data_IF_936618333573
#
_entry.id   IF_936618333573
#
_cell.length_a   1.000
_cell.length_b   1.000
_cell.length_c   1.000
_cell.angle_alpha   90.00
_cell.angle_beta   90.00
_cell.angle_gamma   90.00
#
_symmetry.space_group_name_H-M   'P 1'
#
loop_
_entity.id
_entity.type
_entity.pdbx_description
1 polymer ?
#
# COMPACT_ATOMS: atom_id res chain seq x y z
N UNK A 1 -3.80 -9.77 -0.58
CA UNK A 1 -3.09 -9.92 -2.14
C UNK A 1 -3.36 -8.95 -2.82
N UNK A 2 -3.19 -8.09 -4.07
CA UNK A 2 -3.56 -7.21 -4.79
C UNK A 2 -4.74 -8.35 -5.85
N UNK A 3 -6.07 -7.98 -5.94
CA UNK A 3 -6.78 -8.42 -6.69
C UNK A 3 -6.39 -8.68 -8.50
N UNK A 4 -5.41 -8.05 -8.77
CA UNK A 4 -4.97 -7.97 -10.57
C UNK A 4 -3.78 -9.44 -9.99
N UNK A 5 -3.31 -9.67 -9.37
CA UNK A 5 -2.68 -10.89 -9.28
C UNK A 5 -3.30 -12.14 -8.64
N UNK A 6 -4.75 -12.04 -7.56
CA UNK A 6 -5.25 -13.05 -7.70
C UNK A 6 -6.01 -13.72 -8.94
N UNK A 7 -6.47 -12.90 -10.22
CA UNK A 7 -7.06 -12.98 -11.17
C UNK A 7 -5.86 -13.74 -12.33
N UNK A 8 -4.79 -13.39 -12.48
CA UNK A 8 -3.79 -14.09 -12.92
C UNK A 8 -3.45 -12.71 -14.25
N UNK A 9 -3.11 -11.57 -13.93
CA UNK A 9 -3.15 -10.35 -14.61
C UNK A 9 -2.01 -9.27 -13.53
N UNK A 10 -0.71 -9.77 -13.10
CA UNK A 10 -0.06 -8.93 -12.19
C UNK A 10 0.36 -7.75 -13.13
N UNK A 11 0.87 -7.30 -12.73
CA UNK A 11 1.84 -6.21 -12.98
C UNK A 11 2.90 -5.39 -11.83
N UNK A 12 3.66 -4.66 -12.86
CA UNK A 12 4.85 -3.98 -11.51
C UNK A 12 4.47 -3.41 -10.79
N UNK A 13 3.35 -2.96 -10.53
CA UNK A 13 2.75 -2.47 -9.40
C UNK A 13 1.90 -3.36 -8.41
N UNK A 14 2.08 -4.34 -8.72
CA UNK A 14 1.40 -5.72 -7.86
C UNK A 14 2.32 -5.97 -6.64
N UNK A 15 3.57 -5.93 -7.23
CA UNK A 15 4.60 -5.64 -6.27
C UNK A 15 5.12 -4.64 -5.21
N UNK A 16 4.83 -3.59 -5.58
CA UNK A 16 4.48 -2.55 -5.19
C UNK A 16 3.62 -2.48 -3.74
N UNK A 17 2.28 -2.81 -4.45
CA UNK A 17 1.62 -3.28 -3.71
C UNK A 17 1.85 -4.17 -2.01
N UNK A 18 2.57 -5.30 -2.54
CA UNK A 18 3.02 -5.44 -1.19
C UNK A 18 4.02 -5.41 -0.79
N UNK A 19 4.80 -4.67 -1.13
CA UNK A 19 6.01 -4.02 -0.49
C UNK A 19 5.14 -2.50 0.80
N UNK A 20 4.14 -1.62 0.12
CA UNK A 20 3.65 -0.96 0.91
C UNK A 20 2.85 -1.48 1.89
N UNK A 21 1.92 -3.00 1.72
CA UNK A 21 1.73 -3.60 2.75
C UNK A 21 2.82 -3.52 4.16
N UNK A 22 3.89 -4.68 3.82
CA UNK A 22 4.98 -4.90 4.17
C UNK A 22 5.11 -4.00 5.04
N UNK A 23 5.93 -2.70 4.63
CA UNK A 23 6.23 -1.51 5.04
C UNK A 23 4.59 -0.82 6.82
N UNK A 24 3.52 -1.00 6.12
CA UNK A 24 2.71 -0.82 6.94
C UNK A 24 1.98 -1.84 8.05
N UNK A 25 2.59 -3.21 7.68
CA UNK A 25 2.83 -4.11 8.45
C UNK A 25 4.03 -3.72 9.42
N UNK A 26 5.02 -3.19 9.09
CA UNK A 26 6.04 -2.80 10.29
C UNK A 26 6.25 -1.51 10.68
N UNK A 27 5.47 -0.58 10.40
CA UNK A 27 4.67 0.02 11.03
C UNK A 27 4.02 0.32 12.37
N UNK A 28 2.57 -0.75 11.93
CA UNK A 28 1.46 -1.24 12.58
C UNK A 28 1.77 -2.23 13.74
N UNK A 29 2.52 -3.14 13.65
CA UNK A 29 2.84 -4.67 13.75
C UNK A 29 1.63 -5.51 13.74
N UNK A 30 0.86 -4.72 12.59
CA UNK A 30 -0.55 -5.95 12.71
C UNK A 30 -0.14 -6.69 10.96
N UNK A 31 -0.57 -7.69 11.13
CA UNK A 31 -0.29 -8.52 10.05
C UNK A 31 -1.79 -8.11 8.81
N UNK A 32 -0.84 -8.13 7.44
CA UNK A 32 -1.71 -7.71 6.02
C UNK A 32 -3.42 -8.27 6.45
N UNK A 33 -3.60 -9.62 6.74
CA UNK A 33 -5.04 -10.35 6.87
C UNK A 33 -5.60 -9.62 7.86
N UNK A 34 -4.75 -8.81 8.94
CA UNK A 34 -6.00 -7.79 10.16
C UNK A 34 -6.11 -6.80 9.47
N UNK A 35 -5.26 -6.10 9.25
CA UNK A 35 -5.06 -5.19 8.47
C UNK A 35 -6.69 -5.27 7.46
N UNK A 36 -6.92 -5.94 6.17
CA UNK A 36 -7.64 -6.21 5.53
C UNK A 36 -8.86 -6.49 6.50
N UNK A 37 -8.99 -7.04 7.39
CA UNK A 37 -10.38 -7.65 7.53
C UNK A 37 -11.04 -6.98 8.78
N UNK A 38 -10.00 -6.05 8.95
CA UNK A 38 -11.13 -4.85 10.80
C UNK A 38 -10.50 -2.80 9.93
N UNK A 39 -9.88 -3.09 9.22
CA UNK A 39 -9.51 -1.45 8.87
C UNK A 39 -9.64 -0.89 7.12
N UNK A 40 -10.22 -2.35 6.37
CA UNK A 40 -10.29 -1.97 4.95
C UNK A 40 -11.94 -1.06 5.15
N UNK A 41 -11.57 -0.10 4.34
CA UNK A 41 -13.44 0.80 4.11
C UNK A 41 -13.61 -0.18 2.75
N UNK A 42 -15.18 -0.64 3.05
CA UNK A 42 -15.72 -1.86 2.42
C UNK A 42 -16.29 -0.11 1.22
N UNK A 43 -16.48 0.76 0.92
CA UNK A 43 -16.98 1.59 -0.25
C UNK A 43 -15.47 1.54 -1.41
N UNK A 44 -14.57 1.57 -0.97
CA UNK A 44 -13.12 1.99 -1.88
C UNK A 44 -12.57 1.00 -1.75
N UNK A 45 -12.55 -0.22 -0.84
CA UNK A 45 -11.48 -1.35 -0.98
C UNK A 45 -10.41 -1.18 -0.43
N UNK A 46 -10.14 0.18 0.31
CA UNK A 46 -8.72 0.42 0.99
C UNK A 46 -8.61 0.57 2.29
N UNK A 47 -7.31 0.47 2.05
CA UNK A 47 -6.97 0.26 3.94
C UNK A 47 -7.15 1.30 4.75
N UNK A 48 -7.65 1.33 5.68
CA UNK A 48 -7.52 3.12 6.74
C UNK A 48 -6.79 3.06 7.74
N UNK A 49 -5.10 2.44 7.32
CA UNK A 49 -4.26 2.11 8.58
C UNK A 49 -3.73 3.36 9.27
N UNK A 50 -4.09 4.33 8.81
CA UNK A 50 -2.92 5.93 8.92
C UNK A 50 -3.57 6.36 10.55
N UNK A 51 -3.88 5.63 11.38
CA UNK A 51 -4.26 5.89 12.82
C UNK A 51 -3.97 4.88 14.00
N UNK A 52 -2.88 3.98 12.65
CA UNK A 52 -2.71 2.58 13.48
C UNK A 52 -1.01 2.82 14.12
N UNK A 53 -0.67 4.19 13.19
CA UNK A 53 0.97 4.43 13.30
C UNK A 53 1.30 5.75 13.42
N UNK A 54 2.39 6.45 13.99
CA UNK A 54 2.54 7.83 14.10
C UNK A 54 3.75 7.66 13.16
N UNK A 55 3.27 8.56 11.80
CA UNK A 55 4.11 8.89 10.34
C UNK A 55 3.70 9.97 9.96
N UNK A 56 4.81 10.59 9.83
CA UNK A 56 4.92 11.66 9.04
C UNK A 56 4.06 11.79 7.76
N UNK A 57 3.49 12.85 7.49
CA UNK A 57 2.64 12.97 6.55
C UNK A 57 2.60 12.40 4.90
N UNK A 58 4.36 13.11 4.74
CA UNK A 58 4.91 12.38 3.40
C UNK A 58 5.20 11.10 3.23
N UNK A 59 5.52 10.28 4.28
CA UNK A 59 5.41 8.69 4.40
C UNK A 59 4.40 8.38 4.42
N UNK A 60 3.61 9.08 4.47
CA UNK A 60 2.42 8.19 5.27
C UNK A 60 1.30 8.26 3.85
N UNK A 61 1.70 9.61 2.49
CA UNK A 61 1.13 9.79 1.72
C UNK A 61 1.94 9.12 0.60
N UNK A 62 3.09 8.63 0.54
CA UNK A 62 3.89 7.45 -0.26
C UNK A 62 3.27 5.77 0.13
N UNK A 63 2.87 5.89 1.04
CA UNK A 63 2.48 4.28 1.71
C UNK A 63 0.82 4.29 1.04
N UNK A 64 0.35 5.43 1.05
CA UNK A 64 -1.20 5.17 0.73
C UNK A 64 -1.36 5.18 -0.65
N UNK A 65 -0.33 5.87 -1.41
CA UNK A 65 -0.67 5.41 -2.91
C UNK A 65 -0.08 4.46 -3.69
N UNK A 66 1.29 3.66 -2.90
CA UNK A 66 1.81 2.46 -2.87
C UNK A 66 0.41 1.01 -2.92
N UNK A 67 -0.30 1.45 -1.96
CA UNK A 67 -1.11 0.65 -1.28
C UNK A 67 -2.34 0.52 -2.14
N UNK A 68 -2.77 1.96 -3.23
CA UNK A 68 -4.04 1.80 -3.71
C UNK A 68 -5.07 0.97 -4.23
N UNK A 69 -6.51 0.40 -3.73
CA UNK A 69 -6.79 -0.52 -4.59
C UNK A 69 -6.90 -0.48 -6.03
N UNK A 70 -7.23 0.57 -6.97
CA UNK A 70 -6.87 0.47 -8.15
C UNK A 70 -5.66 0.68 -8.70
N UNK A 71 -4.69 -0.59 -9.04
CA UNK A 71 -3.37 -0.65 -9.35
C UNK A 71 -3.07 0.42 -10.48
N UNK A 72 -3.62 0.93 -11.27
CA UNK A 72 -3.72 2.07 -12.08
C UNK A 72 -3.31 3.73 -11.30
N UNK A 73 -3.74 3.65 -10.15
CA UNK A 73 -3.67 4.87 -9.17
C UNK A 73 -2.32 4.49 -8.45
N UNK A 74 -1.76 3.59 -7.91
CA UNK A 74 -0.23 3.16 -7.59
C UNK A 74 0.68 3.73 -8.44
N UNK A 75 2.29 3.68 -8.07
CA UNK A 75 3.05 3.97 -8.69
C UNK A 75 3.13 2.85 -10.10
N UNK A 76 4.04 3.16 -10.76
CA UNK A 76 4.28 2.33 -11.90
C UNK A 76 5.48 1.48 -11.95
N UNK A 77 6.16 1.94 -11.22
CA UNK A 77 7.74 1.39 -10.62
C UNK A 77 8.11 1.21 -9.47
N UNK A 78 9.06 0.21 -8.85
CA UNK A 78 9.69 0.59 -7.98
C UNK A 78 10.41 1.37 -7.92
N UNK A 79 11.28 1.89 -9.24
CA UNK A 79 12.04 3.53 -9.67
C UNK A 79 11.50 4.71 -8.60
N UNK A 80 10.34 4.36 -9.15
CA UNK A 80 9.50 5.67 -8.92
C UNK A 80 9.05 6.08 -7.61
N UNK A 81 9.03 4.86 -7.02
CA UNK A 81 8.68 5.13 -5.58
C UNK A 81 9.66 5.68 -4.60
N UNK A 82 11.32 4.84 -5.37
CA UNK A 82 12.66 4.99 -4.34
C UNK A 82 12.78 6.70 -4.89
N UNK A 83 12.77 7.02 -6.33
CA UNK A 83 12.56 8.53 -6.22
C UNK A 83 11.80 9.50 -5.33
N UNK A 84 11.02 9.40 -5.46
CA UNK A 84 9.86 9.60 -3.85
C UNK A 84 10.30 9.98 -2.68
N UNK A 85 11.18 8.97 -2.51
CA UNK A 85 11.36 8.37 -0.96
C UNK A 85 13.00 9.04 -0.84
N UNK A 86 13.88 9.43 -1.80
CA UNK A 86 14.97 10.19 -1.83
C UNK A 86 15.11 11.13 -1.92
N UNK A 87 14.10 12.16 -2.61
CA UNK A 87 14.01 13.39 -2.43
C UNK A 87 13.61 13.82 -0.95
N UNK A 88 15.16 14.29 -0.24
CA UNK A 88 15.04 15.05 0.75
C UNK A 88 16.02 16.38 0.63
#
# INVERSE_FOLDING_TARGET
MPSEQAIGKPRFSSDIYAVGMIAIQALTGLLPEVLQKEYENQETEEIDWRKLADVSDRLGNILDRMIRYDYRQRYPSAVEVLEVIRVC
#
